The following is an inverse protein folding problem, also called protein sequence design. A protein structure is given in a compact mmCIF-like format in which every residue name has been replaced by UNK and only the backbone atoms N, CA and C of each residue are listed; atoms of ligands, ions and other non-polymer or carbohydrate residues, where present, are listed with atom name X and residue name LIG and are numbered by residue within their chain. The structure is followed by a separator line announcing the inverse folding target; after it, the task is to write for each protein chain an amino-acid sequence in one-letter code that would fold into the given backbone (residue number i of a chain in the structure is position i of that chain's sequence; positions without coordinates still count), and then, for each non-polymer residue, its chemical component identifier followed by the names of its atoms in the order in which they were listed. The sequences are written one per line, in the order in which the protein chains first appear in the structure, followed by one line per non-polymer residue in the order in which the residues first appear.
data_IF_087318781248
#
_entry.id   IF_087318781248
#
_cell.length_a   1.000
_cell.length_b   1.000
_cell.length_c   1.000
_cell.angle_alpha   90.00
_cell.angle_beta   90.00
_cell.angle_gamma   90.00
#
_symmetry.space_group_name_H-M   'P 1'
#
loop_
_entity.id
_entity.type
_entity.pdbx_description
1 polymer ?
#
# COMPACT_ATOMS: atom_id res chain seq x y z
N UNK A 1 47.45 53.62 -16.96
CA UNK A 1 47.86 52.02 -17.84
C UNK A 1 48.68 51.34 -16.68
N UNK A 2 48.14 50.15 -15.81
CA UNK A 2 47.53 49.14 -16.74
C UNK A 2 46.49 48.02 -15.56
N UNK A 3 45.75 48.39 -14.76
CA UNK A 3 44.73 47.34 -13.98
C UNK A 3 44.82 46.24 -14.19
N UNK A 4 45.93 44.88 -14.05
CA UNK A 4 45.70 43.79 -14.21
C UNK A 4 44.69 42.81 -13.56
N UNK A 5 43.49 42.60 -14.21
CA UNK A 5 42.35 41.56 -13.81
C UNK A 5 42.83 40.31 -13.36
N UNK A 6 42.82 39.47 -12.77
CA UNK A 6 42.49 38.53 -13.24
C UNK A 6 40.99 37.73 -13.78
N UNK A 7 41.15 37.16 -14.21
CA UNK A 7 40.04 36.55 -15.15
C UNK A 7 39.51 35.34 -14.30
N UNK A 8 38.06 35.39 -14.11
CA UNK A 8 37.17 34.41 -13.61
C UNK A 8 36.62 33.61 -14.93
N UNK A 9 37.22 32.32 -14.83
CA UNK A 9 37.03 31.18 -15.66
C UNK A 9 35.69 30.57 -15.82
N UNK A 10 34.09 31.03 -16.15
CA UNK A 10 32.99 30.67 -16.13
C UNK A 10 33.07 29.38 -16.69
N UNK A 11 32.54 28.17 -16.11
CA UNK A 11 31.87 26.52 -16.89
C UNK A 11 31.00 26.83 -17.43
N UNK A 12 31.39 26.54 -18.76
CA UNK A 12 30.83 26.59 -20.82
C UNK A 12 30.07 24.93 -20.17
N UNK A 13 28.56 25.76 -19.37
CA UNK A 13 27.41 24.49 -20.21
C UNK A 13 27.22 24.26 -21.67
N UNK A 14 27.16 23.37 -22.18
CA UNK A 14 27.03 23.54 -23.63
C UNK A 14 25.47 22.20 -23.28
N UNK A 15 24.59 22.97 -23.85
CA UNK A 15 23.36 22.25 -24.12
C UNK A 15 23.75 21.29 -25.28
N UNK A 16 23.55 19.76 -25.07
CA UNK A 16 23.82 19.07 -25.81
C UNK A 16 22.19 18.59 -26.98
N UNK A 17 22.02 19.11 -28.00
CA UNK A 17 20.80 19.13 -29.39
C UNK A 17 21.39 17.67 -30.26
N UNK A 18 21.55 16.29 -29.62
CA UNK A 18 21.60 15.65 -30.39
C UNK A 18 20.37 15.17 -31.08
N UNK A 19 19.60 15.24 -32.23
CA UNK A 19 18.44 15.15 -32.90
C UNK A 19 18.19 13.66 -32.94
N UNK A 20 17.47 13.26 -32.64
CA UNK A 20 17.31 11.64 -32.82
C UNK A 20 16.48 11.63 -33.92
N UNK A 21 16.72 10.40 -34.93
CA UNK A 21 16.12 10.38 -36.63
C UNK A 21 14.68 9.87 -36.43
N UNK A 22 13.52 10.60 -36.96
CA UNK A 22 12.12 10.09 -37.23
C UNK A 22 12.53 9.03 -37.94
N UNK A 23 12.12 7.81 -37.18
CA UNK A 23 11.79 6.66 -38.23
C UNK A 23 10.13 6.90 -38.38
N UNK A 24 10.02 6.97 -39.95
CA UNK A 24 9.13 6.70 -40.61
C UNK A 24 8.38 5.28 -40.14
N UNK A 25 7.16 5.41 -39.73
CA UNK A 25 6.34 3.69 -39.86
C UNK A 25 6.23 2.78 -41.16
N UNK A 26 7.10 1.62 -41.38
CA UNK A 26 6.67 0.84 -42.33
C UNK A 26 5.38 0.83 -42.02
N UNK A 27 4.63 0.72 -42.90
CA UNK A 27 3.12 -0.05 -43.20
C UNK A 27 3.54 -1.51 -43.23
N UNK A 28 3.34 -2.39 -42.27
CA UNK A 28 3.00 -3.69 -42.70
C UNK A 28 1.39 -4.11 -42.50
N UNK A 29 0.89 -4.55 -44.22
CA UNK A 29 -0.41 -4.93 -44.01
C UNK A 29 -0.93 -6.00 -43.02
N UNK A 30 -1.60 -5.65 -42.06
CA UNK A 30 -2.33 -6.80 -41.42
C UNK A 30 -3.53 -7.65 -42.06
N UNK A 31 -3.62 -9.14 -42.03
CA UNK A 31 -4.24 -9.79 -42.61
C UNK A 31 -5.93 -8.83 -42.12
N UNK A 32 -6.88 -8.37 -42.43
CA UNK A 32 -8.04 -8.24 -42.11
C UNK A 32 -8.80 -10.15 -42.15
N UNK A 33 -9.17 -9.80 -40.49
CA UNK A 33 -9.31 -11.33 -40.47
C UNK A 33 -11.30 -10.66 -40.62
N UNK A 34 -11.45 -10.91 -41.46
CA UNK A 34 -12.98 -10.93 -41.71
C UNK A 34 -14.40 -11.65 -40.91
N UNK A 35 -14.65 -11.17 -39.53
CA UNK A 35 -15.33 -12.02 -38.78
C UNK A 35 -16.84 -11.80 -39.57
N UNK A 36 -17.07 -13.20 -40.37
CA UNK A 36 -18.76 -13.05 -41.25
C UNK A 36 -19.26 -12.92 -40.03
N UNK A 37 -20.50 -12.21 -39.75
CA UNK A 37 -21.70 -12.64 -38.46
C UNK A 37 -22.78 -13.49 -39.59
N UNK A 38 -22.66 -14.71 -39.40
CA UNK A 38 -23.95 -15.54 -39.52
C UNK A 38 -24.92 -15.19 -38.69
N UNK A 39 -25.79 -13.92 -38.83
CA UNK A 39 -27.13 -14.22 -38.53
C UNK A 39 -27.74 -15.80 -38.82
N UNK A 40 -28.53 -16.13 -37.92
CA UNK A 40 -28.78 -17.17 -37.93
C UNK A 40 -30.33 -17.28 -37.19
N UNK A 41 -31.68 -16.74 -37.37
CA UNK A 41 -32.66 -16.68 -36.17
C UNK A 41 -33.05 -18.21 -36.43
N UNK A 42 -33.96 -18.35 -35.07
CA UNK A 42 -34.35 -19.54 -34.80
C UNK A 42 -34.53 -19.76 -33.50
N UNK A 43 -35.53 -18.88 -32.79
CA UNK A 43 -36.65 -19.48 -32.38
C UNK A 43 -36.99 -20.35 -30.84
N UNK A 44 -37.75 -19.78 -30.03
CA UNK A 44 -38.60 -20.90 -28.92
C UNK A 44 -37.97 -20.39 -27.47
N UNK A 45 -38.21 -19.37 -27.11
CA UNK A 45 -39.11 -19.68 -25.25
C UNK A 45 -38.61 -20.64 -24.13
N UNK A 46 -37.62 -19.68 -23.39
CA UNK A 46 -37.39 -20.59 -22.21
C UNK A 46 -37.48 -19.41 -21.22
N UNK A 47 -38.54 -19.22 -20.78
CA UNK A 47 -38.46 -18.41 -19.82
C UNK A 47 -38.20 -18.81 -18.39
N UNK A 48 -36.83 -18.70 -18.22
CA UNK A 48 -36.49 -19.19 -16.75
C UNK A 48 -37.12 -17.98 -15.78
N UNK A 49 -38.19 -18.89 -15.23
CA UNK A 49 -38.64 -17.75 -13.76
C UNK A 49 -37.85 -17.69 -13.05
N UNK A 50 -37.47 -16.98 -12.35
CA UNK A 50 -36.68 -15.97 -11.49
C UNK A 50 -37.45 -16.34 -10.51
N UNK A 51 -37.52 -17.29 -9.70
CA UNK A 51 -38.14 -17.40 -8.37
C UNK A 51 -37.55 -16.73 -7.41
N UNK A 52 -37.39 -15.61 -7.73
CA UNK A 52 -37.77 -14.69 -6.26
C UNK A 52 -37.91 -15.01 -5.16
N UNK A 53 -37.08 -16.22 -4.52
CA UNK A 53 -36.95 -15.90 -3.12
C UNK A 53 -35.94 -15.21 -3.15
N UNK A 54 -35.92 -14.09 -1.90
CA UNK A 54 -35.99 -12.75 -1.33
C UNK A 54 -35.86 -13.56 -0.20
N UNK A 55 -34.75 -14.73 -0.14
CA UNK A 55 -33.53 -15.22 0.92
C UNK A 55 -33.00 -13.97 0.71
N UNK A 56 -33.63 -12.99 1.86
CA UNK A 56 -32.95 -11.55 2.57
C UNK A 56 -31.33 -12.78 2.42
N UNK A 57 -30.34 -11.86 1.83
CA UNK A 57 -28.92 -11.81 1.66
C UNK A 57 -28.98 -11.17 3.48
N UNK A 58 -29.00 -11.69 4.24
CA UNK A 58 -28.78 -11.06 5.79
C UNK A 58 -27.17 -10.41 6.02
N UNK A 59 -27.01 -8.97 5.29
CA UNK A 59 -25.54 -8.65 5.46
C UNK A 59 -25.29 -9.27 6.99
N UNK A 60 -24.49 -9.88 7.21
CA UNK A 60 -23.80 -9.78 8.58
C UNK A 60 -23.31 -8.45 8.40
N UNK A 61 -23.35 -8.69 9.99
CA UNK A 61 -22.75 -7.41 10.83
C UNK A 61 -21.53 -6.89 9.96
N UNK A 62 -21.49 -5.76 8.87
CA UNK A 62 -20.71 -5.75 8.41
C UNK A 62 -19.74 -5.17 9.23
N UNK A 63 -18.65 -4.96 9.14
CA UNK A 63 -17.54 -4.63 10.36
C UNK A 63 -18.13 -3.46 9.52
N UNK A 64 -18.18 -2.12 10.55
CA UNK A 64 -18.05 -0.80 10.23
C UNK A 64 -16.88 -0.60 10.90
N UNK A 65 -15.75 -0.31 9.64
CA UNK A 65 -14.25 0.09 10.22
C UNK A 65 -14.30 1.22 10.84
N UNK A 66 -14.28 0.65 12.17
CA UNK A 66 -14.00 1.94 12.89
C UNK A 66 -12.67 2.06 13.65
N UNK A 67 -12.20 2.91 12.31
CA UNK A 67 -10.60 3.30 12.51
C UNK A 67 -10.74 4.36 13.47
N UNK A 68 -10.29 4.15 14.92
CA UNK A 68 -10.28 4.88 16.17
C UNK A 68 -8.30 5.59 15.86
N UNK A 69 -8.31 6.39 14.95
CA UNK A 69 -6.78 6.92 14.35
C UNK A 69 -6.73 7.80 15.87
N UNK A 70 -5.39 8.43 15.81
CA UNK A 70 -4.63 9.08 16.44
C UNK A 70 -5.05 11.01 15.54
N UNK A 71 -6.08 11.77 16.21
CA UNK A 71 -6.15 12.64 15.95
C UNK A 71 -5.20 14.24 16.01
N UNK A 72 -5.27 14.96 14.92
CA UNK A 72 -3.91 16.18 15.46
C UNK A 72 -4.40 17.10 16.46
N UNK A 73 -4.29 16.95 17.73
CA UNK A 73 -4.50 18.18 18.90
C UNK A 73 -5.18 17.10 19.72
N UNK A 74 -5.50 15.79 19.74
CA UNK A 74 -5.50 15.11 20.69
C UNK A 74 -4.95 14.91 22.13
N UNK A 75 -5.52 14.78 23.15
CA UNK A 75 -5.06 15.02 24.79
C UNK A 75 -3.79 13.38 24.67
N UNK A 76 -2.70 13.55 24.96
CA UNK A 76 -1.60 12.92 25.21
C UNK A 76 -2.33 11.48 25.68
N UNK A 77 -2.55 11.40 26.67
CA UNK A 77 -4.03 10.29 27.37
C UNK A 77 -4.34 9.59 26.21
N UNK A 78 -5.16 10.07 25.47
CA UNK A 78 -6.22 9.61 24.79
C UNK A 78 -5.31 8.96 23.49
N UNK A 79 -4.44 9.68 22.60
CA UNK A 79 -3.67 8.65 21.78
C UNK A 79 -2.59 8.19 22.28
N UNK A 80 -2.42 7.90 23.21
CA UNK A 80 -1.62 6.74 24.26
C UNK A 80 -2.61 5.69 24.16
N UNK A 81 -3.68 5.75 24.45
CA UNK A 81 -5.15 4.59 24.73
C UNK A 81 -5.11 3.83 23.30
N UNK A 82 -5.73 4.90 22.15
CA UNK A 82 -5.49 4.09 20.96
C UNK A 82 -4.42 3.55 20.70
N UNK A 83 -2.73 4.26 20.31
CA UNK A 83 -1.92 3.83 20.17
C UNK A 83 -1.27 1.95 20.79
N UNK A 84 -2.21 1.96 22.56
CA UNK A 84 -1.79 1.08 22.69
C UNK A 84 -2.73 -0.22 22.45
N UNK A 85 -3.60 -0.03 21.54
CA UNK A 85 -5.41 -0.58 21.28
C UNK A 85 -4.58 -1.16 20.43
N UNK A 86 -4.23 -0.32 19.38
CA UNK A 86 -3.54 -0.97 18.16
C UNK A 86 -2.37 -1.52 18.01
N UNK A 87 -1.51 -1.90 19.15
CA UNK A 87 -0.21 -2.38 19.60
C UNK A 87 -0.55 -3.69 20.19
N UNK A 88 -1.61 -3.69 21.12
CA UNK A 88 -2.04 -5.24 21.74
C UNK A 88 -2.85 -6.10 20.19
N UNK A 89 -3.15 -5.73 19.56
CA UNK A 89 -3.65 -6.01 18.36
C UNK A 89 -2.74 -6.86 17.36
N UNK A 90 -1.28 -6.15 17.47
CA UNK A 90 -0.20 -6.78 16.53
C UNK A 90 -0.10 -7.87 17.35
N UNK A 91 0.30 -7.44 18.87
CA UNK A 91 0.76 -8.74 19.51
C UNK A 91 -0.15 -9.93 19.66
N UNK A 92 -1.41 -9.82 19.11
CA UNK A 92 -2.99 -10.83 18.79
C UNK A 92 -1.84 -11.79 18.03
N UNK A 93 -1.85 -11.46 17.03
CA UNK A 93 -0.63 -12.20 16.08
C UNK A 93 0.03 -13.07 15.88
N UNK A 94 0.46 -13.66 17.29
CA UNK A 94 1.44 -14.09 17.98
C UNK A 94 0.99 -15.69 18.04
N UNK A 95 -0.03 -15.85 18.59
CA UNK A 95 -0.95 -17.08 18.68
C UNK A 95 -1.43 -17.45 16.97
N UNK A 96 -1.56 -16.56 16.60
CA UNK A 96 -2.10 -17.13 15.03
C UNK A 96 -1.04 -17.80 14.58
N UNK A 97 0.71 -17.26 14.75
CA UNK A 97 2.01 -17.55 14.21
C UNK A 97 1.98 -18.97 14.68
N UNK A 98 2.02 -19.19 16.46
CA UNK A 98 2.31 -20.74 16.73
C UNK A 98 1.48 -21.92 16.30
N UNK A 99 0.05 -21.82 15.96
CA UNK A 99 -0.93 -22.16 15.74
C UNK A 99 -0.42 -22.40 14.06
N UNK A 100 0.04 -21.76 13.54
CA UNK A 100 0.33 -22.11 11.87
C UNK A 100 -0.75 -21.74 10.94
N UNK A 101 -1.55 -20.52 11.67
CA UNK A 101 -2.53 -19.86 10.61
C UNK A 101 -2.32 -18.78 10.10
N UNK A 102 -1.29 -19.30 9.03
CA UNK A 102 -0.10 -18.29 8.04
C UNK A 102 -0.93 -16.94 7.56
N UNK A 103 -2.61 -17.15 7.13
CA UNK A 103 -3.38 -16.21 6.00
C UNK A 103 -3.89 -15.46 7.24
N UNK A 104 -4.55 -15.85 8.59
CA UNK A 104 -4.82 -15.48 9.17
C UNK A 104 -4.38 -14.13 9.99
N UNK A 105 -3.25 -14.90 10.22
CA UNK A 105 -1.42 -14.22 10.74
C UNK A 105 -1.24 -12.88 10.03
N UNK A 106 -1.27 -13.12 8.93
CA UNK A 106 -0.95 -12.14 7.31
C UNK A 106 -1.66 -11.09 7.64
N UNK A 107 -3.35 -11.19 7.66
CA UNK A 107 -4.50 -10.74 7.84
C UNK A 107 -4.20 -9.73 8.46
N UNK A 108 -4.19 -10.07 9.87
CA UNK A 108 -4.24 -9.67 11.19
C UNK A 108 -3.10 -8.43 11.09
N UNK A 109 -1.83 -8.89 10.61
CA UNK A 109 -0.56 -8.21 10.71
C UNK A 109 -0.81 -7.05 9.52
N UNK A 110 -0.92 -7.04 8.50
CA UNK A 110 -1.73 -6.06 7.43
C UNK A 110 -2.67 -4.92 8.32
N UNK A 111 -3.91 -5.80 9.02
CA UNK A 111 -4.77 -4.62 9.51
C UNK A 111 -4.61 -3.42 10.93
N UNK A 112 -3.68 -4.38 11.56
CA UNK A 112 -3.27 -3.58 12.98
C UNK A 112 -2.16 -2.94 12.51
N UNK A 113 -1.01 -3.71 12.25
CA UNK A 113 0.17 -2.56 11.16
C UNK A 113 -0.22 -1.42 10.31
N UNK A 114 -1.13 -1.24 9.58
CA UNK A 114 -1.76 -0.21 8.93
C UNK A 114 -2.35 0.61 9.69
N UNK A 115 -2.82 0.67 11.07
CA UNK A 115 -3.38 1.55 12.13
C UNK A 115 -2.55 2.10 12.99
N UNK A 116 -1.72 1.39 13.35
CA UNK A 116 -0.59 1.28 14.03
C UNK A 116 0.71 2.94 13.20
N UNK A 117 0.90 2.22 12.17
CA UNK A 117 1.73 3.46 11.60
C UNK A 117 1.15 4.73 11.18
N UNK A 118 -0.41 4.81 10.92
CA UNK A 118 -0.78 6.02 10.94
C UNK A 118 -1.06 6.85 12.03
N UNK A 119 -0.83 6.34 13.56
CA UNK A 119 -1.06 6.72 14.60
C UNK A 119 0.33 7.25 15.03
N UNK A 120 1.90 5.92 14.85
CA UNK A 120 2.76 6.65 14.96
C UNK A 120 3.02 7.72 14.59
N UNK A 121 2.50 7.51 13.14
CA UNK A 121 2.98 8.91 12.28
C UNK A 121 2.89 9.91 12.78
N UNK A 122 1.00 10.39 13.09
CA UNK A 122 0.93 11.37 13.42
C UNK A 122 1.27 12.02 14.75
N UNK A 123 1.83 10.98 15.84
CA UNK A 123 2.58 11.32 17.09
C UNK A 123 3.91 11.91 16.59
N UNK A 124 4.52 11.88 15.45
CA UNK A 124 5.95 11.91 15.21
C UNK A 124 5.60 13.36 14.40
N UNK A 125 4.14 13.62 13.58
CA UNK A 125 4.45 14.53 13.08
C UNK A 125 3.68 16.06 14.55
N UNK A 126 3.35 15.22 15.63
CA UNK A 126 2.91 16.67 16.65
C UNK A 126 3.80 16.91 17.78
N UNK A 127 5.35 16.01 17.75
CA UNK A 127 6.28 17.03 18.39
C UNK A 127 7.51 17.72 17.75
N UNK A 128 8.14 18.15 18.50
CA UNK A 128 9.14 19.53 18.50
C UNK A 128 10.47 18.58 17.41
N UNK A 129 10.39 19.55 16.33
CA UNK A 129 11.37 19.24 15.48
C UNK A 129 12.99 18.23 15.81
N UNK A 130 13.44 18.68 17.03
CA UNK A 130 14.69 17.88 17.67
C UNK A 130 14.19 16.48 18.30
N UNK A 131 13.27 16.09 18.53
CA UNK A 131 12.55 14.73 18.89
C UNK A 131 12.39 14.13 17.82
N UNK A 132 11.52 14.27 17.19
CA UNK A 132 11.36 13.77 15.60
C UNK A 132 12.18 12.66 14.46
N UNK A 133 13.43 13.04 15.41
CA UNK A 133 14.54 12.06 14.46
C UNK A 133 14.71 10.73 15.09
N UNK A 134 14.49 11.00 16.82
CA UNK A 134 14.57 9.61 17.20
C UNK A 134 13.63 9.15 17.53
N UNK A 135 12.62 9.59 17.01
CA UNK A 135 11.02 8.84 16.91
C UNK A 135 11.10 8.27 15.66
N UNK A 136 11.74 8.81 14.56
CA UNK A 136 11.67 8.54 12.97
C UNK A 136 12.59 7.19 13.44
N UNK A 137 13.38 7.26 13.91
CA UNK A 137 14.42 5.99 14.06
C UNK A 137 13.56 4.42 14.97
N UNK A 138 12.88 4.94 15.61
CA UNK A 138 12.00 3.74 16.55
C UNK A 138 10.85 3.21 15.50
N UNK A 139 10.26 4.47 14.86
CA UNK A 139 9.07 3.91 13.45
C UNK A 139 9.73 2.76 12.66
N UNK A 140 11.15 3.16 12.00
CA UNK A 140 11.89 2.48 10.96
C UNK A 140 12.36 1.26 11.58
N UNK A 141 12.56 1.27 12.81
CA UNK A 141 13.46 -0.46 13.55
C UNK A 141 11.93 -1.15 13.78
N UNK A 142 10.99 -0.49 14.04
CA UNK A 142 9.67 -1.13 14.68
C UNK A 142 8.95 -1.64 13.22
N UNK A 143 8.34 -0.84 12.32
CA UNK A 143 7.93 -1.48 11.01
C UNK A 143 8.65 -1.97 10.06
N UNK A 144 10.16 -2.27 9.83
CA UNK A 144 10.91 -3.16 9.37
C UNK A 144 11.01 -4.37 9.95
N UNK A 145 10.83 -4.39 11.48
CA UNK A 145 10.74 -5.35 11.81
C UNK A 145 9.26 -6.69 11.89
N UNK A 146 8.19 -5.57 11.41
CA UNK A 146 6.73 -5.95 11.45
C UNK A 146 6.95 -6.27 9.56
N UNK A 147 7.34 -5.88 8.93
CA UNK A 147 7.72 -6.42 7.32
C UNK A 147 8.56 -7.57 6.92
N UNK A 148 9.27 -7.83 7.78
CA UNK A 148 10.20 -8.98 7.98
C UNK A 148 9.12 -10.17 8.34
N UNK A 149 8.46 -10.03 9.70
CA UNK A 149 7.45 -10.98 10.04
C UNK A 149 6.28 -11.27 9.06
N UNK A 150 5.71 -10.46 8.58
CA UNK A 150 5.12 -10.15 7.21
C UNK A 150 5.50 -11.03 6.07
N UNK A 151 6.48 -10.94 5.45
CA UNK A 151 7.61 -11.83 4.83
C UNK A 151 7.54 -13.26 4.87
N UNK A 152 8.09 -13.22 6.78
CA UNK A 152 8.38 -14.61 7.00
C UNK A 152 6.96 -15.40 6.71
N UNK A 153 5.88 -14.72 7.62
CA UNK A 153 4.47 -15.39 7.74
C UNK A 153 3.91 -15.84 6.21
N UNK A 154 4.25 -14.78 4.77
CA UNK A 154 3.66 -15.01 3.69
C UNK A 154 4.37 -16.39 2.85
N UNK A 155 5.75 -16.74 3.13
CA UNK A 155 6.42 -17.73 2.71
C UNK A 155 6.52 -19.13 3.71
N UNK A 156 5.84 -18.97 5.24
CA UNK A 156 5.56 -19.61 5.85
C UNK A 156 6.65 -20.42 6.34
N UNK A 157 7.71 -19.26 6.78
CA UNK A 157 9.13 -19.46 7.25
C UNK A 157 9.06 -19.79 8.87
N UNK A 158 8.71 -20.81 9.78
CA UNK A 158 8.83 -20.33 11.33
C UNK A 158 9.90 -20.13 11.99
N UNK A 159 11.13 -20.68 11.28
CA UNK A 159 12.30 -19.73 12.05
C UNK A 159 12.50 -18.69 11.75
N UNK A 160 12.07 -18.03 10.65
CA UNK A 160 12.49 -16.76 10.36
C UNK A 160 10.96 -15.87 10.99
N UNK A 161 9.99 -15.93 10.99
CA UNK A 161 9.18 -15.74 12.17
C UNK A 161 9.54 -14.73 12.95
N UNK A 162 10.62 -15.52 13.76
CA UNK A 162 10.86 -15.13 15.05
C UNK A 162 12.02 -14.49 15.37
N UNK A 163 12.21 -13.85 14.14
CA UNK A 163 13.75 -13.17 14.29
C UNK A 163 13.48 -11.51 14.43
#
# INVERSE_FOLDING_TARGET
MEATQPSLSRPRFQPNPSPLPLQHPTDHPRPFVSVTRRLALSSSLSSLVFSASPTILRPGPAKAFDFEFVKPGQTVEDAVGVVRGHARSLLAVKPLLELGSWEEAQREIHESSALLKQDVYTIIQSRPGGERPRLRKLYSDLFNGVSRMDYAARDRDGPLVWR
#
